data_IF_612951217532
#
_entry.id   IF_612951217532
#
_cell.length_a   1.000
_cell.length_b   1.000
_cell.length_c   1.000
_cell.angle_alpha   90.00
_cell.angle_beta   90.00
_cell.angle_gamma   90.00
#
_symmetry.space_group_name_H-M   'P 1'
#
loop_
_entity.id
_entity.type
_entity.pdbx_description
1 polymer ?
#
# COMPACT_ATOMS: atom_id res chain seq x y z
N UNK A 1 -12.45 -13.18 -18.27
CA UNK A 1 -12.13 -12.38 -16.67
C UNK A 1 -12.96 -11.53 -16.67
N UNK A 2 -13.85 -11.26 -15.50
CA UNK A 2 -14.28 -10.41 -14.67
C UNK A 2 -13.62 -10.24 -13.47
N UNK A 3 -12.73 -9.54 -13.06
CA UNK A 3 -12.39 -9.00 -11.35
C UNK A 3 -13.41 -8.43 -10.86
N UNK A 4 -14.00 -8.62 -9.65
CA UNK A 4 -14.72 -7.39 -9.19
C UNK A 4 -14.12 -7.87 -7.44
N UNK A 5 -14.06 -6.74 -6.66
CA UNK A 5 -13.37 -6.92 -5.72
C UNK A 5 -15.45 -6.82 -4.53
N UNK A 6 -15.22 -7.52 -4.50
CA UNK A 6 -16.63 -7.75 -3.17
C UNK A 6 -16.20 -7.56 -1.30
N UNK A 7 -17.57 -7.59 -1.19
CA UNK A 7 -17.46 -7.43 1.08
C UNK A 7 -16.69 -9.00 1.06
N UNK A 8 -17.09 -9.49 0.44
CA UNK A 8 -16.45 -11.26 0.81
C UNK A 8 -14.74 -11.81 -0.02
N UNK A 9 -14.20 -10.58 -0.32
CA UNK A 9 -12.75 -10.56 -1.09
C UNK A 9 -13.21 -10.32 -2.81
N UNK A 10 -11.90 -11.09 -3.23
CA UNK A 10 -12.10 -11.19 -4.98
C UNK A 10 -12.86 -12.06 -5.59
N UNK A 11 -13.69 -11.66 -6.23
CA UNK A 11 -14.45 -12.78 -7.80
C UNK A 11 -13.70 -12.43 -8.68
N UNK A 12 -13.50 -13.86 -9.47
CA UNK A 12 -12.26 -13.80 -10.62
C UNK A 12 -13.68 -15.25 -11.19
N UNK A 13 -14.63 -14.28 -12.08
CA UNK A 13 -15.45 -14.85 -13.03
C UNK A 13 -14.12 -15.70 -14.33
N UNK A 14 -13.75 -17.21 -14.30
CA UNK A 14 -12.79 -17.49 -15.18
C UNK A 14 -13.23 -17.34 -16.77
N UNK A 15 -12.97 -17.07 -17.78
CA UNK A 15 -13.68 -16.83 -19.24
C UNK A 15 -11.89 -16.49 -19.82
N UNK A 16 -11.45 -17.84 -20.75
CA UNK A 16 -10.38 -17.72 -21.33
C UNK A 16 -10.40 -16.69 -22.69
N UNK A 17 -11.11 -16.73 -23.26
CA UNK A 17 -11.47 -16.05 -24.43
C UNK A 17 -11.21 -14.46 -23.92
N UNK A 18 -11.73 -13.73 -22.63
CA UNK A 18 -11.57 -12.47 -21.77
C UNK A 18 -10.09 -12.49 -21.28
N UNK A 19 -9.74 -13.66 -20.74
CA UNK A 19 -8.31 -13.20 -20.15
C UNK A 19 -7.26 -12.78 -21.45
N UNK A 20 -7.18 -13.45 -22.93
CA UNK A 20 -6.43 -13.47 -23.48
C UNK A 20 -6.54 -12.20 -23.92
N UNK A 21 -7.88 -12.01 -24.22
CA UNK A 21 -8.16 -10.01 -24.57
C UNK A 21 -7.49 -9.23 -23.49
N UNK A 22 -7.49 -9.30 -22.27
CA UNK A 22 -7.10 -8.34 -21.57
C UNK A 22 -5.33 -8.52 -21.68
N UNK A 23 -4.75 -9.78 -22.04
CA UNK A 23 -3.39 -9.89 -22.31
C UNK A 23 -2.61 -9.24 -23.27
N UNK A 24 -3.77 -9.14 -24.13
CA UNK A 24 -3.61 -8.34 -25.47
C UNK A 24 -3.61 -7.04 -25.37
N UNK A 25 -4.83 -6.32 -24.53
CA UNK A 25 -4.49 -5.02 -24.57
C UNK A 25 -3.92 -4.72 -23.34
N UNK A 26 -3.06 -5.08 -22.51
CA UNK A 26 -2.01 -5.30 -21.81
C UNK A 26 -1.06 -4.96 -22.36
N UNK A 27 -0.57 -5.90 -23.28
CA UNK A 27 0.98 -6.09 -23.73
C UNK A 27 0.73 -5.04 -25.29
N UNK A 28 -0.18 -4.27 -25.75
CA UNK A 28 -0.27 -3.48 -26.63
C UNK A 28 -0.51 -2.02 -26.35
N UNK A 29 -1.57 -1.46 -25.21
CA UNK A 29 -1.72 -0.70 -24.76
C UNK A 29 -0.88 -0.09 -23.45
N UNK A 30 -0.25 -0.53 -22.71
CA UNK A 30 0.53 -0.65 -22.11
C UNK A 30 -0.31 -0.66 -20.28
N UNK A 31 -1.83 -0.61 -20.67
CA UNK A 31 -2.35 -0.80 -19.31
C UNK A 31 -3.69 -1.30 -20.13
N UNK A 32 -4.54 -1.73 -18.87
CA UNK A 32 -5.84 -2.50 -19.07
C UNK A 32 -6.71 -1.59 -18.00
N UNK A 33 -7.92 -1.52 -18.17
CA UNK A 33 -9.08 -1.03 -17.19
C UNK A 33 -10.07 -2.15 -17.22
N UNK A 34 -10.04 -2.12 -15.94
CA UNK A 34 -11.02 -3.17 -15.45
C UNK A 34 -12.31 -1.92 -14.97
N UNK A 35 -13.44 -2.37 -15.51
CA UNK A 35 -14.66 -1.66 -15.25
C UNK A 35 -15.05 -2.46 -14.19
N UNK A 36 -16.55 -1.44 -13.22
CA UNK A 36 -16.61 -1.89 -11.91
C UNK A 36 -15.43 -2.98 -11.03
N UNK A 37 -14.75 -2.85 -10.88
CA UNK A 37 -13.72 -3.51 -10.17
C UNK A 37 -14.22 -3.20 -8.69
N UNK A 38 -14.43 -2.30 -8.28
CA UNK A 38 -14.92 -2.28 -6.51
C UNK A 38 -16.59 -2.16 -7.18
N UNK A 39 -17.61 -3.52 -6.59
CA UNK A 39 -18.82 -3.48 -6.82
C UNK A 39 -19.51 -2.55 -6.13
N UNK A 40 -20.82 -1.77 -6.74
CA UNK A 40 -21.47 -0.84 -6.14
C UNK A 40 -21.72 -0.67 -4.61
N UNK A 41 -22.29 -1.72 -4.30
CA UNK A 41 -22.17 -1.90 -2.45
C UNK A 41 -20.83 -1.93 -1.40
N UNK A 42 -19.93 -2.29 -2.30
CA UNK A 42 -18.70 -2.07 -1.49
C UNK A 42 -18.36 -0.41 -1.91
N UNK A 43 -18.54 -0.08 -3.02
CA UNK A 43 -18.10 1.20 -3.09
C UNK A 43 -19.05 2.36 -2.55
N UNK A 44 -20.20 2.52 -2.48
CA UNK A 44 -21.25 3.07 -1.58
C UNK A 44 -20.69 3.37 -0.15
N UNK A 45 -20.16 2.28 0.73
CA UNK A 45 -20.01 1.93 1.97
C UNK A 45 -18.61 2.72 1.51
N UNK A 46 -17.50 2.75 1.11
CA UNK A 46 -16.60 3.34 1.40
C UNK A 46 -16.34 4.55 1.07
N UNK A 47 -17.27 5.23 -0.16
CA UNK A 47 -17.53 6.51 -0.41
C UNK A 47 -18.52 7.43 0.93
N UNK A 48 -19.15 6.43 1.49
CA UNK A 48 -19.78 6.86 3.19
C UNK A 48 -18.51 7.65 3.93
N UNK A 49 -17.66 6.74 4.17
CA UNK A 49 -16.37 7.05 5.26
C UNK A 49 -15.29 8.25 4.48
N UNK A 50 -15.65 7.99 3.13
CA UNK A 50 -14.21 9.39 2.72
C UNK A 50 -14.73 10.41 2.63
N UNK A 51 -16.39 10.65 2.50
CA UNK A 51 -16.86 11.71 2.71
C UNK A 51 -16.84 12.23 4.17
N UNK A 52 -16.83 11.61 5.30
CA UNK A 52 -16.86 11.79 6.53
C UNK A 52 -15.35 12.34 7.02
N UNK A 53 -14.21 11.70 5.72
CA UNK A 53 -12.63 11.66 5.93
C UNK A 53 -12.20 13.12 6.59
N UNK A 54 -11.23 13.76 7.01
CA UNK A 54 -10.49 14.41 6.68
C UNK A 54 -9.56 14.79 5.52
N UNK A 55 -9.21 15.81 5.06
CA UNK A 55 -7.98 15.51 4.49
C UNK A 55 -6.97 16.65 3.83
N UNK A 56 -5.51 16.32 4.11
CA UNK A 56 -4.09 17.09 3.57
C UNK A 56 -3.64 17.58 2.58
N UNK A 57 -3.25 18.80 1.93
CA UNK A 57 -2.23 19.30 1.50
C UNK A 57 -1.06 18.23 1.21
N UNK A 58 -0.90 17.31 0.09
CA UNK A 58 0.43 16.98 0.48
C UNK A 58 1.04 17.32 -0.47
N UNK A 59 2.49 18.13 -0.70
CA UNK A 59 3.14 18.49 -2.11
C UNK A 59 4.47 17.87 -2.12
N UNK A 60 4.02 16.70 -2.84
CA UNK A 60 5.12 16.05 -4.01
C UNK A 60 6.12 16.82 -4.66
N UNK A 61 7.67 17.20 -3.78
CA UNK A 61 8.26 18.38 -4.29
C UNK A 61 8.85 18.04 -6.17
N UNK A 62 8.50 16.91 -6.61
CA UNK A 62 9.42 16.38 -7.67
C UNK A 62 7.61 16.08 -8.68
N UNK A 63 6.80 15.33 -8.30
CA UNK A 63 5.70 14.86 -8.70
C UNK A 63 4.26 15.81 -8.78
N UNK A 64 4.12 15.83 -7.92
CA UNK A 64 2.73 16.66 -7.84
C UNK A 64 2.15 17.40 -6.39
N UNK A 65 1.11 17.98 -6.32
CA UNK A 65 0.10 18.02 -5.12
C UNK A 65 -1.02 17.52 -5.07
N UNK A 66 -1.47 17.18 -4.35
CA UNK A 66 -3.08 16.99 -3.65
C UNK A 66 -2.97 16.71 -2.52
N UNK A 67 -4.39 16.03 -2.05
CA UNK A 67 -5.07 15.83 -0.95
C UNK A 67 -5.29 14.67 -0.35
N UNK A 68 -4.48 14.00 0.55
CA UNK A 68 -4.44 13.12 0.82
C UNK A 68 -5.35 12.82 2.06
N UNK A 69 -6.44 11.15 2.14
CA UNK A 69 -7.05 11.41 3.16
C UNK A 69 -6.20 10.77 4.54
N UNK A 70 -6.65 11.38 5.77
CA UNK A 70 -6.35 11.50 6.53
C UNK A 70 -7.22 10.58 7.27
N UNK A 71 -7.30 8.68 7.05
CA UNK A 71 -8.59 7.82 7.84
C UNK A 71 -7.33 6.28 7.80
N UNK A 72 -6.39 6.35 8.83
CA UNK A 72 -5.54 4.98 8.51
C UNK A 72 -6.47 3.86 8.34
N UNK A 73 -7.77 4.14 9.54
CA UNK A 73 -8.09 2.50 9.39
C UNK A 73 -8.82 2.28 8.16
N UNK A 74 -9.17 3.54 7.10
CA UNK A 74 -9.73 3.43 5.88
C UNK A 74 -8.75 2.94 4.82
N UNK A 75 -7.47 3.72 4.99
CA UNK A 75 -6.61 3.11 4.16
C UNK A 75 -6.06 1.78 4.68
N UNK A 76 -6.15 1.45 6.06
CA UNK A 76 -5.62 -0.12 6.08
C UNK A 76 -6.60 -1.39 5.33
N UNK A 77 -8.25 -1.09 5.69
CA UNK A 77 -8.78 -1.66 4.73
C UNK A 77 -9.08 -1.64 3.18
N UNK A 78 -8.83 -0.45 2.60
CA UNK A 78 -8.55 -0.51 1.19
C UNK A 78 -7.12 -1.17 0.75
N UNK A 79 -5.82 -1.43 1.77
CA UNK A 79 -4.92 -2.13 1.45
C UNK A 79 -4.95 -3.29 1.43
N UNK A 80 -6.06 -3.91 2.80
CA UNK A 80 -6.48 -5.31 2.35
C UNK A 80 -7.22 -5.67 1.67
N UNK A 81 -8.12 -5.39 1.16
CA UNK A 81 -8.75 -5.29 -0.19
C UNK A 81 -8.35 -5.47 -1.29
N UNK A 82 -6.82 -4.61 -1.49
CA UNK A 82 -6.28 -4.33 -2.88
C UNK A 82 -5.28 -5.28 -2.46
N UNK A 83 -4.71 -5.49 -1.55
CA UNK A 83 -3.90 -7.41 -1.70
C UNK A 83 -4.53 -8.35 -1.21
N UNK A 84 -5.47 -8.78 -1.93
CA UNK A 84 -6.22 -10.16 -1.92
C UNK A 84 -5.67 -10.87 -2.71
N UNK A 85 -5.37 -11.94 -2.47
CA UNK A 85 -3.92 -12.94 -3.01
C UNK A 85 -4.68 -13.18 -4.28
N UNK A 86 -6.09 -12.93 -4.51
CA UNK A 86 -6.52 -13.86 -6.14
C UNK A 86 -6.75 -12.29 -6.67
N UNK A 87 -7.14 -11.17 -6.16
CA UNK A 87 -6.50 -9.85 -7.68
C UNK A 87 -5.02 -10.27 -7.78
N UNK A 88 -3.96 -10.53 -6.58
CA UNK A 88 -2.63 -10.47 -7.04
C UNK A 88 -2.78 -10.95 -8.09
N UNK A 89 -2.91 -12.22 -8.06
CA UNK A 89 -2.76 -13.59 -8.69
C UNK A 89 -3.71 -13.27 -10.19
N UNK A 90 -5.11 -12.41 -10.05
CA UNK A 90 -4.94 -12.47 -11.26
C UNK A 90 -4.32 -11.08 -12.50
N UNK A 91 -4.06 -10.34 -11.59
CA UNK A 91 -2.92 -8.97 -12.35
C UNK A 91 -1.45 -9.91 -12.52
N UNK A 92 -1.15 -10.50 -12.30
CA UNK A 92 -0.30 -11.59 -12.88
C UNK A 92 -0.04 -12.23 -13.93
N UNK A 93 -1.50 -12.94 -14.06
CA UNK A 93 -2.31 -13.55 -14.98
C UNK A 93 -2.29 -12.52 -16.59
N UNK A 94 -2.84 -11.48 -16.57
CA UNK A 94 -3.32 -10.43 -17.46
C UNK A 94 -2.24 -9.92 -17.66
N UNK A 95 -1.01 -9.78 -16.89
CA UNK A 95 0.35 -9.05 -17.73
C UNK A 95 1.40 -9.61 -17.72
N UNK A 96 1.37 -11.13 -17.14
CA UNK A 96 2.30 -11.77 -17.39
C UNK A 96 3.78 -11.57 -16.65
N UNK A 97 3.84 -10.85 -15.52
CA UNK A 97 4.19 -10.26 -14.55
C UNK A 97 4.23 -11.49 -13.50
N UNK A 98 5.53 -12.19 -13.13
CA UNK A 98 5.64 -12.56 -11.97
C UNK A 98 6.20 -12.07 -10.53
N UNK A 99 5.27 -12.87 -9.32
CA UNK A 99 5.99 -12.18 -7.93
C UNK A 99 4.92 -10.51 -7.78
N UNK A 100 4.17 -10.50 -8.19
CA UNK A 100 3.09 -9.46 -7.79
C UNK A 100 3.00 -9.46 -6.33
N UNK A 101 3.32 -8.75 -5.51
CA UNK A 101 3.71 -9.11 -3.77
C UNK A 101 2.34 -8.40 -2.68
N UNK A 102 2.43 -6.92 -3.74
CA UNK A 102 1.70 -5.97 -2.52
C UNK A 102 1.45 -5.27 -3.08
N UNK A 103 0.14 -4.39 -3.29
CA UNK A 103 -0.09 -2.85 -2.80
C UNK A 103 0.08 -2.12 -2.12
N UNK A 104 0.73 -0.99 -2.75
CA UNK A 104 1.58 0.38 -1.57
C UNK A 104 0.86 1.72 -2.19
N UNK A 105 -0.41 2.33 -1.74
CA UNK A 105 -0.82 3.60 -1.85
C UNK A 105 -1.90 4.32 -1.27
N UNK A 106 -2.81 5.16 -1.25
CA UNK A 106 -3.56 6.02 -0.73
C UNK A 106 -4.43 6.77 -1.72
N UNK A 107 -5.42 6.75 -0.28
CA UNK A 107 -6.72 8.00 -1.13
C UNK A 107 -6.44 9.19 -1.16
N UNK A 108 -5.90 9.97 -2.49
CA UNK A 108 -5.98 11.53 -2.57
C UNK A 108 -7.22 11.98 -3.53
N UNK A 109 -7.66 13.29 -3.54
CA UNK A 109 -8.42 13.86 -3.65
C UNK A 109 -8.17 15.31 -4.72
N UNK A 110 -8.33 15.25 -5.82
CA UNK A 110 -8.03 16.83 -7.11
C UNK A 110 -9.36 17.14 -6.96
N UNK A 111 -9.06 18.80 -6.40
CA UNK A 111 -10.47 19.62 -6.58
C UNK A 111 -10.22 20.10 -7.80
N UNK A 112 -11.15 20.60 -8.75
CA UNK A 112 -11.16 21.47 -9.91
C UNK A 112 -11.02 22.91 -9.79
N UNK A 113 -10.33 23.90 -10.09
CA UNK A 113 -10.13 24.97 -9.76
C UNK A 113 -8.97 25.18 -8.71
N UNK A 114 -8.40 23.84 -7.70
CA UNK A 114 -7.54 23.92 -6.53
C UNK A 114 -6.57 23.92 -7.11
N UNK A 115 -4.95 24.06 -6.98
CA UNK A 115 -3.68 24.03 -7.50
C UNK A 115 -2.88 22.84 -6.76
N UNK A 116 -3.94 21.91 -7.63
CA UNK A 116 -3.51 20.60 -7.34
C UNK A 116 -2.95 19.90 -9.10
N UNK A 117 -1.86 19.80 -8.97
CA UNK A 117 -1.07 19.51 -10.32
C UNK A 117 -0.87 17.94 -9.99
N UNK A 118 -0.31 16.94 -10.90
CA UNK A 118 0.43 15.98 -11.65
C UNK A 118 1.63 16.28 -12.54
N UNK A 119 2.86 16.47 -12.43
CA UNK A 119 4.22 16.07 -13.32
C UNK A 119 4.66 14.70 -14.14
N UNK A 120 5.33 15.14 -14.86
CA UNK A 120 5.41 13.62 -15.77
C UNK A 120 6.51 13.42 -14.75
N UNK A 121 5.89 12.02 -14.29
CA UNK A 121 7.35 10.93 -13.84
C UNK A 121 6.93 9.83 -14.29
N UNK A 122 8.08 8.54 -13.84
CA UNK A 122 8.05 7.47 -14.53
C UNK A 122 7.84 6.62 -13.57
N UNK A 123 7.39 7.09 -12.27
CA UNK A 123 7.12 5.91 -11.05
C UNK A 123 8.22 4.31 -10.87
N UNK A 124 9.72 4.88 -11.61
CA UNK A 124 10.81 3.86 -11.82
C UNK A 124 11.45 3.83 -9.93
N UNK A 125 10.68 3.55 -9.49
CA UNK A 125 11.83 3.27 -7.89
C UNK A 125 11.31 2.23 -7.64
N UNK A 126 12.60 1.37 -7.17
CA UNK A 126 12.80 0.62 -6.48
C UNK A 126 11.66 -0.82 -7.03
N UNK A 127 11.34 -1.70 -6.48
CA UNK A 127 10.31 -2.71 -7.21
C UNK A 127 9.10 -2.70 -7.97
N UNK A 128 8.89 -1.29 -7.66
CA UNK A 128 7.34 -1.37 -8.28
C UNK A 128 7.56 -1.58 -9.94
N UNK A 129 6.14 -2.24 -9.65
CA UNK A 129 6.37 -3.16 -11.20
C UNK A 129 4.87 -2.48 -12.43
N UNK A 130 3.61 -2.31 -11.64
CA UNK A 130 2.82 -1.82 -12.02
C UNK A 130 2.62 -0.66 -11.49
N UNK A 131 1.36 0.55 -11.86
CA UNK A 131 0.56 1.49 -11.17
C UNK A 131 -0.80 1.15 -11.53
N UNK A 132 -1.49 1.36 -10.00
CA UNK A 132 -3.20 1.10 -10.21
C UNK A 132 -3.53 2.19 -9.84
N UNK A 133 -4.77 2.89 -10.19
CA UNK A 133 -6.15 4.01 -9.67
C UNK A 133 -6.72 3.22 -9.74
N UNK A 134 -7.83 3.09 -8.75
CA UNK A 134 -9.17 2.55 -8.51
C UNK A 134 -9.75 4.38 -8.36
N UNK A 135 -11.07 4.29 -9.55
CA UNK A 135 -11.92 5.80 -8.91
C UNK A 135 -13.00 5.48 -7.77
N UNK A 136 -12.70 6.33 -6.68
CA UNK A 136 -13.71 6.27 -5.74
C UNK A 136 -14.76 7.25 -5.75
N UNK A 137 -14.46 8.85 -6.39
CA UNK A 137 -15.40 9.34 -6.47
C UNK A 137 -17.18 9.11 -6.73
N UNK A 138 -17.73 9.54 -5.87
CA UNK A 138 -19.35 9.82 -6.04
C UNK A 138 -19.92 9.99 -7.03
N UNK A 139 -19.47 10.38 -7.55
CA UNK A 139 -19.92 10.90 -9.38
C UNK A 139 -18.97 10.61 -10.59
N UNK A 140 -19.37 10.84 -11.55
CA UNK A 140 -18.47 11.10 -12.50
C UNK A 140 -17.84 12.42 -12.62
N UNK A 141 -16.47 12.85 -12.97
CA UNK A 141 -16.24 13.64 -13.08
C UNK A 141 -15.27 13.83 -14.61
N UNK A 142 -14.90 15.14 -14.68
CA UNK A 142 -14.63 15.51 -16.35
C UNK A 142 -13.05 15.91 -15.76
N UNK A 143 -12.05 16.45 -16.68
CA UNK A 143 -10.53 16.31 -16.77
C UNK A 143 -9.51 14.67 -16.21
N UNK A 144 -8.52 14.88 -15.33
CA UNK A 144 -8.25 14.21 -14.58
C UNK A 144 -7.60 12.70 -15.46
N UNK A 145 -7.42 13.27 -16.75
CA UNK A 145 -7.00 11.86 -18.01
C UNK A 145 -5.83 11.71 -17.31
N UNK A 146 -5.13 10.44 -17.24
CA UNK A 146 -4.21 10.09 -17.28
C UNK A 146 -3.34 9.64 -18.84
N UNK A 147 -2.52 10.50 -18.96
CA UNK A 147 -1.12 10.81 -20.51
C UNK A 147 -0.38 10.12 -19.71
N UNK A 148 -0.04 9.00 -21.20
CA UNK A 148 1.33 8.36 -20.74
C UNK A 148 2.03 8.58 -22.24
N UNK A 149 3.26 8.95 -21.80
CA UNK A 149 4.46 9.59 -22.97
C UNK A 149 5.35 8.67 -22.95
N UNK A 150 5.95 8.64 -24.57
CA UNK A 150 7.82 8.28 -24.69
C UNK A 150 8.59 9.23 -23.82
N UNK A 151 9.18 8.75 -23.07
CA UNK A 151 10.23 9.71 -22.49
C UNK A 151 11.28 10.83 -23.51
N UNK A 152 11.15 9.83 -24.78
CA UNK A 152 12.86 10.56 -25.34
C UNK A 152 12.24 11.30 -26.57
N UNK A 153 10.92 10.85 -27.03
CA UNK A 153 10.70 11.76 -28.41
C UNK A 153 9.37 12.88 -27.52
N UNK A 154 8.89 12.17 -26.54
CA UNK A 154 7.67 13.24 -25.87
C UNK A 154 6.45 13.16 -26.32
N UNK A 155 6.20 12.38 -27.44
CA UNK A 155 5.24 12.22 -27.44
C UNK A 155 4.01 11.21 -26.87
N UNK A 156 2.53 11.82 -26.65
CA UNK A 156 1.79 10.84 -26.04
C UNK A 156 1.55 9.67 -27.00
N UNK A 157 1.28 8.82 -26.39
CA UNK A 157 1.50 7.46 -26.63
C UNK A 157 -0.40 6.87 -26.30
N UNK A 158 -0.95 7.07 -25.13
CA UNK A 158 -1.88 6.79 -24.53
C UNK A 158 -2.78 7.88 -23.61
N UNK A 159 -4.11 7.93 -24.04
CA UNK A 159 -4.50 9.19 -23.02
C UNK A 159 -6.25 8.24 -22.49
N UNK A 160 -5.92 7.59 -20.88
CA UNK A 160 -6.98 6.88 -20.53
C UNK A 160 -7.74 7.51 -19.68
N UNK A 161 -9.17 7.64 -19.67
CA UNK A 161 -10.46 8.11 -18.76
C UNK A 161 -10.53 7.09 -17.45
N UNK A 162 -10.55 7.51 -16.67
CA UNK A 162 -11.20 6.42 -15.53
C UNK A 162 -12.37 7.51 -14.72
N UNK A 163 -13.31 8.06 -15.20
CA UNK A 163 -14.39 8.49 -14.50
C UNK A 163 -15.46 8.10 -14.03
N UNK A 164 -15.51 7.05 -14.25
CA UNK A 164 -16.81 5.91 -13.91
C UNK A 164 -16.33 5.29 -12.27
N UNK A 165 -17.31 5.74 -11.34
CA UNK A 165 -16.91 5.02 -9.87
C UNK A 165 -17.03 3.52 -10.43
N UNK A 166 -15.89 3.21 -9.71
CA UNK A 166 -15.30 1.56 -8.90
C UNK A 166 -14.53 1.44 -10.41
N UNK A 167 -14.61 1.71 -11.08
CA UNK A 167 -13.71 1.51 -12.14
C UNK A 167 -12.41 1.82 -11.76
N UNK A 168 -11.36 0.56 -12.83
CA UNK A 168 -9.67 0.86 -12.38
C UNK A 168 -9.02 1.33 -13.63
N UNK A 169 -7.63 1.71 -13.45
CA UNK A 169 -6.35 1.53 -14.43
C UNK A 169 -5.49 0.97 -13.74
N UNK A 170 -4.64 0.29 -14.11
CA UNK A 170 -3.55 -0.45 -14.35
C UNK A 170 -2.53 -0.24 -15.39
N UNK A 171 -1.32 0.21 -15.26
CA UNK A 171 -0.72 0.30 -16.16
C UNK A 171 1.00 -0.19 -16.08
N UNK A 172 1.58 -0.13 -17.09
CA UNK A 172 3.45 -0.77 -16.66
C UNK A 172 4.31 0.54 -16.01
N UNK A 173 4.95 0.10 -15.23
CA UNK A 173 6.03 1.06 -15.00
C UNK A 173 6.94 0.31 -16.08
N UNK A 174 7.99 1.52 -16.39
CA UNK A 174 9.07 1.80 -17.67
C UNK A 174 9.87 2.94 -17.29
N UNK A 175 11.27 2.64 -17.31
CA UNK A 175 12.39 3.92 -17.77
C UNK A 175 11.94 4.82 -19.00
N UNK A 176 11.24 4.33 -19.74
CA UNK A 176 11.26 4.51 -21.45
C UNK A 176 9.86 5.16 -21.51
N UNK A 177 9.08 4.94 -20.24
CA UNK A 177 7.67 6.06 -20.61
C UNK A 177 7.84 6.93 -19.18
N UNK A 178 6.61 8.04 -19.52
CA UNK A 178 6.37 9.14 -18.50
C UNK A 178 4.99 9.22 -18.16
N UNK A 179 4.52 9.21 -17.32
CA UNK A 179 2.87 9.68 -17.26
C UNK A 179 2.39 11.10 -16.09
N UNK A 180 1.46 11.54 -16.64
CA UNK A 180 0.75 12.53 -15.32
C UNK A 180 -0.34 12.55 -15.42
N UNK A 181 -1.19 13.07 -14.29
CA UNK A 181 -2.79 13.20 -14.90
C UNK A 181 -2.78 14.92 -15.31
N UNK A 182 -3.79 14.88 -16.33
CA UNK A 182 -4.58 16.66 -16.78
C UNK A 182 -5.01 17.11 -15.44
N UNK A 183 -5.34 18.40 -15.74
CA UNK A 183 -6.25 19.12 -14.16
C UNK A 183 -7.45 18.11 -14.09
N UNK A 184 -8.27 18.35 -13.14
CA UNK A 184 -10.17 18.15 -12.98
C UNK A 184 -10.67 19.22 -13.39
N UNK A 185 -11.85 18.89 -14.12
CA UNK A 185 -12.48 20.15 -14.57
C UNK A 185 -14.03 19.99 -13.92
N UNK A 186 -14.43 20.90 -14.21
CA UNK A 186 -16.04 21.10 -13.76
C UNK A 186 -16.43 21.45 -12.11
N UNK A 187 -16.81 21.01 -11.44
CA UNK A 187 -17.51 20.96 -9.99
C UNK A 187 -17.46 19.62 -9.37
N UNK A 188 -17.11 18.47 -9.78
CA UNK A 188 -16.92 16.88 -9.51
C UNK A 188 -15.83 16.94 -9.03
N UNK A 189 -15.10 16.68 -7.81
CA UNK A 189 -13.46 16.39 -7.04
C UNK A 189 -13.24 14.94 -7.83
N UNK A 190 -12.35 14.33 -8.49
CA UNK A 190 -12.05 13.15 -8.62
C UNK A 190 -11.09 12.43 -7.03
N UNK A 191 -11.67 11.30 -6.85
CA UNK A 191 -11.09 11.14 -5.62
C UNK A 191 -10.85 9.61 -5.81
N UNK A 192 -9.75 9.19 -5.88
CA UNK A 192 -8.92 7.85 -5.96
C UNK A 192 -8.38 7.04 -5.28
N UNK A 193 -7.62 5.72 -4.92
CA UNK A 193 -6.76 4.80 -4.53
C UNK A 193 -5.87 4.52 -5.81
N UNK A 194 -4.62 5.66 -5.25
CA UNK A 194 -3.93 4.97 -6.36
C UNK A 194 -2.40 4.84 -5.78
N UNK A 195 -1.73 4.31 -6.27
CA UNK A 195 -0.13 3.22 -5.59
C UNK A 195 0.01 2.80 -6.69
N UNK A 196 1.36 1.30 -6.15
CA UNK A 196 2.04 0.66 -6.98
C UNK A 196 1.81 -0.59 -6.59
N UNK A 197 1.91 -1.41 -7.36
CA UNK A 197 2.12 -3.14 -7.32
C UNK A 197 3.67 -3.43 -7.58
N UNK A 198 3.92 -4.12 -6.52
CA UNK A 198 5.41 -4.26 -6.21
C UNK A 198 5.43 -5.11 -6.14
N UNK A 199 7.28 -6.29 -6.84
CA UNK A 199 7.59 -7.73 -7.06
C UNK A 199 8.39 -8.12 -5.97
N UNK A 200 8.59 -7.23 -4.71
CA UNK A 200 9.31 -7.17 -3.64
C UNK A 200 9.57 -6.01 -2.29
N UNK A 201 9.82 -6.10 -1.71
CA UNK A 201 9.62 -5.17 0.05
C UNK A 201 10.72 -4.27 -0.46
N UNK A 202 10.66 -3.03 -0.86
CA UNK A 202 11.40 -1.80 -0.73
C UNK A 202 12.17 -1.43 0.45
N UNK A 203 13.37 -2.72 0.35
CA UNK A 203 14.36 -2.69 1.42
C UNK A 203 15.04 -0.83 1.47
N UNK A 204 15.51 -0.28 0.47
CA UNK A 204 16.29 1.00 0.41
C UNK A 204 15.60 1.90 1.26
N UNK A 205 14.34 2.57 1.32
CA UNK A 205 13.25 2.98 2.37
C UNK A 205 13.67 2.96 3.81
N UNK A 206 14.42 1.58 3.84
CA UNK A 206 15.15 1.40 5.44
C UNK A 206 16.28 2.14 5.14
N UNK A 207 17.33 2.67 4.36
CA UNK A 207 18.34 3.16 4.26
C UNK A 207 18.97 3.98 4.92
N UNK A 208 17.82 4.47 5.64
CA UNK A 208 17.92 5.83 6.61
C UNK A 208 18.13 4.64 7.76
N UNK A 209 19.41 5.05 8.68
CA UNK A 209 19.85 4.50 9.73
C UNK A 209 18.67 5.39 10.95
N UNK A 210 17.91 4.74 10.39
CA UNK A 210 16.23 4.75 11.83
C UNK A 210 17.10 3.62 12.37
N UNK A 211 18.20 3.32 12.88
CA UNK A 211 18.69 3.00 14.61
C UNK A 211 17.51 3.11 15.00
N UNK A 212 16.69 2.31 15.80
CA UNK A 212 15.85 2.01 16.79
C UNK A 212 15.75 3.36 17.44
N UNK A 213 15.74 4.33 17.61
CA UNK A 213 16.11 5.13 18.32
C UNK A 213 15.12 5.47 19.72
N UNK A 214 16.00 4.69 21.02
CA UNK A 214 15.69 4.87 22.40
C UNK A 214 14.91 6.14 22.92
N UNK A 215 13.36 5.67 22.34
CA UNK A 215 12.37 6.72 22.50
C UNK A 215 11.90 6.58 24.44
N UNK A 216 12.69 7.43 24.67
CA UNK A 216 12.93 7.33 26.38
C UNK A 216 10.95 7.81 26.66
N UNK A 217 9.81 7.68 26.81
CA UNK A 217 8.68 7.91 27.08
C UNK A 217 8.36 6.67 28.13
N UNK A 218 7.75 7.18 29.29
CA UNK A 218 7.69 6.45 30.20
C UNK A 218 6.73 5.01 29.45
N UNK A 219 7.31 3.57 29.58
CA UNK A 219 6.78 2.70 29.33
C UNK A 219 5.38 2.69 30.03
N UNK A 220 4.42 2.01 29.29
CA UNK A 220 3.10 1.43 29.79
C UNK A 220 3.24 -0.13 29.40
N UNK A 221 4.43 -0.89 29.33
CA UNK A 221 4.66 -2.28 29.27
C UNK A 221 4.30 -2.45 30.47
N UNK A 222 3.44 -3.68 31.02
CA UNK A 222 4.00 -4.18 32.29
C UNK A 222 3.63 -5.67 31.98
N UNK A 223 4.31 -6.75 33.02
CA UNK A 223 4.13 -8.10 32.97
C UNK A 223 2.80 -8.94 32.54
N UNK A 224 1.75 -8.03 32.74
CA UNK A 224 0.63 -8.79 32.40
C UNK A 224 0.34 -8.67 30.69
N UNK A 225 0.85 -7.45 30.02
CA UNK A 225 0.99 -6.74 28.75
C UNK A 225 0.36 -7.76 27.68
N UNK A 226 -0.69 -7.58 27.20
CA UNK A 226 -0.60 -8.62 25.70
C UNK A 226 -0.03 -7.57 24.67
N UNK A 227 1.04 -8.62 23.96
CA UNK A 227 1.93 -7.95 22.77
C UNK A 227 0.72 -8.55 21.18
N UNK A 228 0.45 -7.96 20.20
CA UNK A 228 0.08 -8.04 19.57
C UNK A 228 0.42 -7.37 18.70
N UNK A 229 0.48 -8.32 16.92
CA UNK A 229 0.76 -7.54 15.35
C UNK A 229 0.02 -6.77 15.04
N UNK A 230 -0.25 -5.53 14.46
CA UNK A 230 -0.70 -4.47 13.71
C UNK A 230 -1.10 -5.45 12.89
N UNK A 231 -2.00 -5.52 11.43
CA UNK A 231 -2.95 -6.17 10.48
C UNK A 231 -2.10 -5.38 9.64
N UNK A 232 -2.25 -6.48 8.22
CA UNK A 232 -1.66 -5.71 7.08
C UNK A 232 -0.36 -5.58 7.02
N UNK A 233 0.75 -5.95 8.04
CA UNK A 233 2.12 -6.18 7.50
C UNK A 233 2.65 -7.23 6.64
N UNK A 234 3.52 -6.60 5.98
CA UNK A 234 4.32 -7.36 5.10
C UNK A 234 5.42 -7.65 5.47
N UNK A 235 6.22 -8.96 5.36
CA UNK A 235 7.25 -9.77 5.77
C UNK A 235 8.00 -10.46 4.66
N UNK A 236 9.22 -10.30 4.52
CA UNK A 236 10.31 -10.77 3.18
C UNK A 236 11.76 -10.99 4.16
N UNK A 237 11.77 -12.26 3.76
CA UNK A 237 13.08 -12.77 4.36
C UNK A 237 14.49 -12.22 3.39
N UNK A 238 15.19 -11.66 3.38
CA UNK A 238 16.63 -11.91 2.37
C UNK A 238 18.22 -11.77 3.28
N UNK A 239 18.65 -12.90 3.17
CA UNK A 239 20.06 -12.99 3.41
C UNK A 239 19.95 -13.34 4.86
N UNK A 240 18.70 -13.80 5.66
CA UNK A 240 18.28 -14.45 6.93
C UNK A 240 18.53 -13.10 7.53
N UNK A 241 18.06 -11.93 7.46
CA UNK A 241 17.25 -10.40 7.94
C UNK A 241 15.67 -11.01 7.49
N UNK A 242 15.02 -10.22 8.53
CA UNK A 242 13.56 -10.55 8.68
C UNK A 242 13.34 -8.70 7.80
N UNK A 243 12.84 -8.69 6.94
CA UNK A 243 12.39 -6.92 6.79
C UNK A 243 11.01 -6.85 7.52
N UNK A 244 10.05 -6.03 8.01
CA UNK A 244 8.92 -5.73 7.84
C UNK A 244 8.32 -4.35 7.20
N UNK A 245 7.08 -4.44 6.69
CA UNK A 245 6.54 -3.29 6.01
C UNK A 245 5.64 -3.21 6.49
N UNK A 246 5.41 -1.50 6.80
CA UNK A 246 3.83 -1.76 6.77
C UNK A 246 3.22 -0.54 5.66
N UNK A 247 2.47 -1.04 4.73
CA UNK A 247 1.92 -0.52 3.54
C UNK A 247 1.19 0.96 3.77
N UNK A 248 0.83 0.82 4.56
CA UNK A 248 -0.04 2.52 5.25
C UNK A 248 0.87 3.28 5.52
N UNK A 249 1.70 3.10 6.18
CA UNK A 249 2.71 3.97 6.79
C UNK A 249 3.19 4.35 6.32
N UNK A 250 3.88 3.49 5.07
CA UNK A 250 5.33 3.71 4.01
C UNK A 250 6.33 3.19 4.66
N UNK A 251 6.28 2.60 6.27
CA UNK A 251 7.39 2.86 7.06
C UNK A 251 7.62 0.95 6.60
N UNK A 252 9.41 0.71 6.98
CA UNK A 252 10.31 -0.99 7.03
C UNK A 252 10.71 -0.78 8.34
N UNK A 253 11.24 -1.88 8.97
CA UNK A 253 11.68 -2.09 9.63
C UNK A 253 12.67 -3.44 9.39
N UNK A 254 14.18 -3.17 9.24
CA UNK A 254 15.01 -4.95 9.08
C UNK A 254 15.04 -4.93 10.92
N UNK A 255 15.18 -6.41 11.14
CA UNK A 255 15.36 -7.31 12.16
C UNK A 255 16.84 -8.27 11.99
N UNK A 256 17.75 -8.51 12.73
CA UNK A 256 18.52 -9.57 12.39
C UNK A 256 18.10 -10.12 14.25
N UNK A 257 18.85 -11.60 13.68
CA UNK A 257 19.43 -12.49 15.19
C UNK A 257 17.98 -12.58 15.89
N UNK A 258 17.99 -12.29 17.10
CA UNK A 258 17.09 -11.85 18.15
C UNK A 258 16.44 -11.15 18.07
N UNK A 259 15.83 -9.76 17.04
CA UNK A 259 14.78 -9.71 16.76
C UNK A 259 14.02 -10.00 15.52
N UNK A 260 14.50 -11.12 14.92
CA UNK A 260 13.89 -12.19 13.58
C UNK A 260 13.02 -13.24 14.64
N UNK A 261 13.53 -13.50 15.94
CA UNK A 261 13.02 -14.36 16.71
C UNK A 261 12.02 -13.74 17.70
N UNK A 262 11.81 -12.51 18.03
CA UNK A 262 10.98 -11.77 18.46
C UNK A 262 9.82 -11.57 17.93
N UNK A 263 10.27 -11.31 16.48
CA UNK A 263 8.91 -11.05 15.59
C UNK A 263 8.16 -12.77 15.48
N UNK A 264 8.95 -13.53 15.32
CA UNK A 264 8.09 -15.20 15.30
C UNK A 264 7.34 -15.35 16.80
N UNK A 265 8.10 -14.83 17.30
CA UNK A 265 7.16 -15.59 19.11
C UNK A 265 6.04 -14.27 19.36
N UNK A 266 6.21 -13.03 18.24
CA UNK A 266 5.12 -12.37 18.41
C UNK A 266 3.79 -11.88 17.32
N UNK A 267 3.97 -13.05 16.50
CA UNK A 267 2.95 -13.80 15.42
C UNK A 267 1.43 -14.07 15.83
N UNK A 268 1.58 -14.72 17.34
CA UNK A 268 0.42 -14.78 18.01
C UNK A 268 0.41 -13.62 19.26
N UNK A 269 -0.63 -13.36 19.85
CA UNK A 269 -0.67 -12.65 20.86
C UNK A 269 -0.57 -13.08 22.00
N UNK A 270 0.43 -12.19 22.93
CA UNK A 270 1.56 -13.41 24.03
C UNK A 270 1.52 -12.28 24.86
N UNK A 271 1.97 -13.42 26.13
CA UNK A 271 1.84 -11.96 27.25
C UNK A 271 3.31 -11.38 27.49
N UNK A 272 3.64 -10.11 27.61
CA UNK A 272 5.01 -9.74 28.01
C UNK A 272 5.58 -11.04 28.69
N UNK A 273 5.57 -11.48 29.96
CA UNK A 273 6.14 -12.23 30.70
C UNK A 273 6.52 -13.20 29.94
N UNK A 274 5.70 -14.13 28.94
CA UNK A 274 6.03 -15.04 28.12
C UNK A 274 7.21 -14.81 26.88
N UNK A 275 7.00 -13.64 26.47
CA UNK A 275 8.14 -13.47 25.81
C UNK A 275 9.47 -13.91 26.42
N UNK A 276 9.72 -12.58 27.76
CA UNK A 276 10.41 -12.58 28.70
C UNK A 276 11.00 -14.21 28.97
N UNK A 277 10.08 -14.94 29.41
CA UNK A 277 10.56 -16.59 29.79
C UNK A 277 11.31 -17.40 28.77
N UNK A 278 10.96 -17.23 27.60
CA UNK A 278 10.82 -17.95 26.32
C UNK A 278 12.61 -17.28 25.94
N UNK A 279 12.61 -16.17 25.73
CA UNK A 279 14.05 -15.30 25.23
C UNK A 279 14.78 -16.01 26.08
N UNK A 280 14.48 -15.62 27.60
CA UNK A 280 16.18 -16.23 28.61
C UNK A 280 16.33 -17.15 28.73
N UNK A 281 15.01 -18.09 28.16
CA UNK A 281 15.84 -19.82 28.31
C UNK A 281 16.45 -20.03 26.71
N UNK A 282 16.53 -19.50 26.00
CA UNK A 282 16.89 -19.90 24.40
C UNK A 282 18.56 -18.90 24.51
N UNK A 283 18.23 -17.44 25.16
CA UNK A 283 19.39 -17.09 25.09
C UNK A 283 19.98 -16.48 26.52
N UNK A 284 20.98 -16.39 26.96
CA UNK A 284 21.95 -16.65 28.42
C UNK A 284 21.99 -15.15 28.47
N UNK A 285 21.17 -14.41 28.62
CA UNK A 285 20.90 -12.93 29.09
C UNK A 285 20.70 -12.67 30.75
N UNK A 286 20.90 -11.89 31.00
CA UNK A 286 20.56 -10.91 32.22
C UNK A 286 19.31 -10.84 32.35
N UNK A 287 17.95 -11.23 33.30
CA UNK A 287 16.40 -10.70 32.81
C UNK A 287 16.29 -9.35 32.91
N UNK A 288 17.58 -8.65 34.30
CA UNK A 288 16.83 -7.14 33.77
C UNK A 288 16.72 -6.12 32.76
N UNK A 289 18.33 -6.29 32.21
CA UNK A 289 18.98 -5.62 31.17
C UNK A 289 17.91 -6.01 29.91
N UNK A 290 17.91 -7.50 29.93
CA UNK A 290 16.69 -7.98 28.40
C UNK A 290 15.64 -7.51 28.40
N UNK A 291 14.88 -7.52 30.08
CA UNK A 291 13.35 -6.60 30.12
C UNK A 291 12.95 -5.03 29.54
N UNK A 292 14.43 -4.96 29.86
CA UNK A 292 14.75 -2.76 29.61
C UNK A 292 14.65 -2.81 28.30
N UNK A 293 15.36 -3.46 27.73
CA UNK A 293 15.86 -3.43 26.06
C UNK A 293 14.61 -3.69 24.98
N UNK A 294 13.77 -5.01 25.76
CA UNK A 294 12.87 -5.28 25.54
C UNK A 294 11.65 -4.36 24.93
N UNK A 295 11.75 -3.75 26.22
CA UNK A 295 10.44 -3.02 26.70
C UNK A 295 10.66 -1.83 25.36
N UNK A 296 12.14 -0.98 25.37
CA UNK A 296 12.31 -0.04 24.71
C UNK A 296 11.89 -0.51 22.78
N UNK A 297 12.53 -1.50 22.67
CA UNK A 297 12.13 -2.02 21.13
C UNK A 297 10.06 -2.31 21.12
N UNK A 298 9.86 -2.75 21.92
CA UNK A 298 8.38 -3.08 21.87
C UNK A 298 7.66 -1.38 21.88
N UNK A 299 7.88 -0.85 22.70
CA UNK A 299 7.49 0.69 22.16
C UNK A 299 7.85 1.66 21.51
N UNK A 300 8.54 1.43 20.77
CA UNK A 300 9.44 1.46 19.41
C UNK A 300 8.58 0.86 18.06
N UNK A 301 8.43 -0.24 18.18
CA UNK A 301 7.17 -1.05 17.08
C UNK A 301 5.93 -0.34 17.02
N UNK A 302 5.56 -0.04 18.46
CA UNK A 302 4.00 -0.02 19.03
C UNK A 302 3.99 1.97 18.23
N UNK A 303 5.19 2.58 18.30
CA UNK A 303 4.93 4.19 17.67
C UNK A 303 4.88 4.41 15.95
N UNK A 304 5.68 3.30 15.73
CA UNK A 304 5.80 2.69 14.19
C UNK A 304 4.85 2.05 13.55
N UNK A 305 3.83 1.27 14.65
CA UNK A 305 1.89 0.88 13.99
C UNK A 305 2.65 -0.64 13.54
N UNK A 306 3.44 -1.51 13.81
CA UNK A 306 4.25 -2.54 13.87
C UNK A 306 3.08 -3.25 14.97
N UNK A 307 3.28 -2.77 16.08
CA UNK A 307 2.36 -3.61 17.15
C UNK A 307 1.64 -2.87 17.60
N UNK A 308 0.26 -3.33 18.65
CA UNK A 308 -0.40 -3.47 19.80
C UNK A 308 0.03 -3.84 21.07
N UNK A 309 0.31 -2.85 21.85
CA UNK A 309 -0.07 -3.05 23.61
C UNK A 309 -1.12 -3.05 24.04
N UNK A 310 -1.42 -3.88 24.30
CA UNK A 310 -2.53 -4.28 25.73
C UNK A 310 -2.35 -4.47 27.17
N UNK A 311 -2.96 -3.64 28.45
CA UNK A 311 -2.52 -3.97 29.41
C UNK A 311 -3.94 -3.90 30.32
#
# INVERSE_FOLDING_TARGET
MKIQITKNGTDVSEGSTQLQKLQEEFKKNLHIKLSNLIVSDLLKDIQERINKADFITLDHKDAGKDLVMKDPEMNQILHEIVNDEKFLKAIEQITGLKKIRYFSGRVYKMIPGEDHYDMWHSDVVWHRVLTISINLSSDIYSGGVLLIRDKKTKKIIQEIKNTVPGDAIIFSISTDYQHMLTKVEGNIPKIALAGWLSSHIDLKSFDNNQTLLVNNKKSKIKSGSIIMLEKGLMEEYIENKLFIFNPVEETGFGLENLGTRLWEIVKKPIMFSEIKKIVTSEYDIGEEIFEKDLISLFNEMEVNKLLTIKN
#
